data_IF_550404524541
#
_entry.id   IF_550404524541
#
_cell.length_a   1.000
_cell.length_b   1.000
_cell.length_c   1.000
_cell.angle_alpha   90.00
_cell.angle_beta   90.00
_cell.angle_gamma   90.00
#
_symmetry.space_group_name_H-M   'P 1'
#
loop_
_entity.id
_entity.type
_entity.pdbx_description
1 polymer ?
#
# COMPACT_ATOMS: atom_id res chain seq x y z
N UNK A 1 -22.89 10.11 18.51
CA UNK A 1 -23.99 9.24 17.22
C UNK A 1 -22.76 8.01 17.84
N UNK A 2 -23.38 6.97 18.77
CA UNK A 2 -22.72 5.82 18.96
C UNK A 2 -22.80 4.76 18.05
N UNK A 3 -22.11 4.49 17.22
CA UNK A 3 -22.61 2.98 16.26
C UNK A 3 -22.37 1.65 17.17
N UNK A 4 -23.21 1.19 16.88
CA UNK A 4 -24.05 -0.21 17.64
C UNK A 4 -22.70 -1.36 17.33
N UNK A 5 -22.31 -1.83 18.57
CA UNK A 5 -21.26 -3.43 18.25
C UNK A 5 -22.52 -4.37 17.55
N UNK A 6 -21.27 -4.43 16.30
CA UNK A 6 -21.69 -5.52 15.07
C UNK A 6 -21.75 -6.85 16.36
N UNK A 7 -22.65 -7.66 17.01
CA UNK A 7 -22.93 -9.24 17.09
C UNK A 7 -23.08 -9.50 16.17
N UNK A 8 -21.66 -10.42 16.03
CA UNK A 8 -21.27 -11.45 14.94
C UNK A 8 -22.25 -12.89 15.37
N UNK A 9 -23.92 -12.63 15.13
CA UNK A 9 -24.30 -14.32 15.12
C UNK A 9 -23.32 -15.32 14.23
N UNK A 10 -23.03 -16.22 15.05
CA UNK A 10 -22.03 -17.46 14.61
C UNK A 10 -23.43 -18.42 14.46
N UNK A 11 -23.43 -18.83 13.11
CA UNK A 11 -24.27 -20.07 12.77
C UNK A 11 -23.97 -21.20 12.85
N UNK A 12 -24.38 -21.88 13.80
CA UNK A 12 -24.03 -23.49 14.51
C UNK A 12 -23.69 -24.72 13.57
N UNK A 13 -24.38 -24.40 12.84
CA UNK A 13 -24.17 -25.33 11.28
C UNK A 13 -22.64 -25.65 10.62
N UNK A 14 -22.11 -24.48 11.35
CA UNK A 14 -20.62 -24.84 10.53
C UNK A 14 -19.51 -25.66 11.50
N UNK A 15 -20.23 -26.12 12.75
CA UNK A 15 -19.37 -26.29 13.97
C UNK A 15 -19.42 -28.38 13.83
N UNK A 16 -19.99 -28.28 12.69
CA UNK A 16 -20.63 -30.32 12.77
C UNK A 16 -19.34 -31.12 11.93
N UNK A 17 -19.41 -30.24 10.84
CA UNK A 17 -18.35 -31.02 9.50
C UNK A 17 -17.25 -30.89 9.79
N UNK A 18 -15.75 -30.76 10.70
CA UNK A 18 -15.06 -30.67 10.40
C UNK A 18 -13.94 -30.13 11.86
N UNK A 19 -13.90 -31.69 12.34
CA UNK A 19 -12.54 -32.15 13.38
C UNK A 19 -12.71 -33.44 14.13
N UNK A 20 -12.54 -34.66 13.55
CA UNK A 20 -12.61 -35.93 13.97
C UNK A 20 -11.88 -36.36 15.32
N UNK A 21 -10.47 -35.20 16.20
CA UNK A 21 -9.58 -35.83 16.34
C UNK A 21 -9.71 -35.73 18.16
N UNK A 22 -11.18 -34.80 18.21
CA UNK A 22 -10.88 -34.35 19.99
C UNK A 22 -12.62 -35.34 20.26
N UNK A 23 -12.80 -35.67 21.60
CA UNK A 23 -14.27 -35.80 22.08
C UNK A 23 -14.74 -34.77 22.04
N UNK A 24 -16.19 -34.64 21.77
CA UNK A 24 -17.30 -34.14 21.88
C UNK A 24 -17.27 -32.99 23.13
N UNK A 25 -16.80 -34.17 24.44
CA UNK A 25 -16.87 -33.91 25.39
C UNK A 25 -15.53 -32.47 26.06
N UNK A 26 -14.31 -33.15 25.08
CA UNK A 26 -13.37 -32.26 25.64
C UNK A 26 -13.60 -30.58 24.54
N UNK A 27 -13.99 -30.86 23.35
CA UNK A 27 -14.83 -29.54 22.53
C UNK A 27 -15.27 -28.87 23.53
N UNK A 28 -16.59 -29.21 24.35
CA UNK A 28 -17.46 -28.54 25.23
C UNK A 28 -16.82 -27.67 26.06
N UNK A 29 -15.89 -28.43 27.05
CA UNK A 29 -14.97 -27.96 27.94
C UNK A 29 -14.40 -27.26 27.77
N UNK A 30 -13.83 -26.97 26.72
CA UNK A 30 -12.36 -26.30 25.64
C UNK A 30 -13.34 -24.59 25.27
N UNK A 31 -14.60 -24.77 24.84
CA UNK A 31 -15.55 -23.49 24.25
C UNK A 31 -16.11 -23.24 25.46
N UNK A 32 -16.23 -23.39 26.49
CA UNK A 32 -16.57 -23.03 27.76
C UNK A 32 -15.68 -22.08 28.48
N UNK A 33 -14.31 -23.16 29.14
CA UNK A 33 -13.47 -21.77 29.23
C UNK A 33 -13.18 -20.89 28.25
N UNK A 34 -13.00 -21.22 26.95
CA UNK A 34 -12.59 -19.76 25.93
C UNK A 34 -13.54 -18.61 26.19
N UNK A 35 -15.12 -19.14 26.24
CA UNK A 35 -16.28 -18.05 26.51
C UNK A 35 -16.06 -17.37 27.82
N UNK A 36 -15.32 -18.21 28.91
CA UNK A 36 -14.49 -17.41 29.95
C UNK A 36 -13.59 -16.62 30.34
N UNK A 37 -13.21 -16.44 29.08
CA UNK A 37 -12.22 -15.36 29.36
C UNK A 37 -10.44 -15.86 29.20
N UNK A 38 -10.39 -17.40 29.22
CA UNK A 38 -9.25 -17.36 29.44
C UNK A 38 -8.39 -17.54 28.63
N UNK A 39 -6.84 -17.72 28.83
CA UNK A 39 -5.89 -17.36 28.07
C UNK A 39 -5.20 -18.76 27.30
N UNK A 40 -4.71 -18.50 25.94
CA UNK A 40 -4.17 -19.29 25.57
C UNK A 40 -3.06 -20.73 26.18
N UNK A 41 -2.40 -20.35 26.59
CA UNK A 41 -1.69 -20.55 28.01
C UNK A 41 -2.38 -21.61 28.78
N UNK A 42 -3.48 -20.50 29.40
CA UNK A 42 -4.07 -21.77 30.47
C UNK A 42 -4.67 -22.84 29.88
N UNK A 43 -5.24 -22.61 28.36
CA UNK A 43 -5.96 -23.86 27.76
C UNK A 43 -5.14 -24.79 27.28
N UNK A 44 -3.92 -24.81 27.03
CA UNK A 44 -2.72 -25.57 26.70
C UNK A 44 -2.50 -26.39 27.68
N UNK A 45 -2.41 -25.43 29.23
CA UNK A 45 -1.96 -26.70 30.21
C UNK A 45 -2.91 -27.81 30.76
N UNK A 46 -4.26 -27.07 31.04
CA UNK A 46 -5.29 -27.90 31.70
C UNK A 46 -5.88 -28.70 30.93
N UNK A 47 -6.08 -28.72 29.85
CA UNK A 47 -6.36 -29.79 28.39
C UNK A 47 -5.22 -30.70 27.92
N UNK A 48 -4.05 -30.59 28.40
CA UNK A 48 -2.63 -30.98 27.88
C UNK A 48 -3.01 -30.77 26.15
N UNK A 49 -3.23 -29.99 25.31
CA UNK A 49 -3.27 -29.31 23.80
C UNK A 49 -2.03 -28.80 23.23
N UNK A 50 -1.92 -29.13 22.09
CA UNK A 50 -0.99 -28.36 21.47
C UNK A 50 -1.55 -26.70 21.25
N UNK A 51 -0.45 -26.36 21.59
CA UNK A 51 -0.66 -25.02 20.66
C UNK A 51 -1.90 -24.45 19.62
N UNK A 52 -1.01 -24.87 18.62
CA UNK A 52 -2.20 -24.69 17.96
C UNK A 52 -3.51 -25.43 17.79
N UNK A 53 -4.15 -26.21 18.24
CA UNK A 53 -5.17 -26.76 18.65
C UNK A 53 -6.02 -25.58 19.71
N UNK A 54 -5.10 -25.23 20.88
CA UNK A 54 -5.80 -24.45 21.68
C UNK A 54 -6.04 -23.20 21.01
N UNK A 55 -5.28 -22.63 19.75
CA UNK A 55 -5.35 -21.34 19.44
C UNK A 55 -6.84 -21.60 18.25
N UNK A 56 -6.71 -22.45 17.64
CA UNK A 56 -7.60 -22.94 16.71
C UNK A 56 -9.65 -22.60 17.48
N UNK A 57 -9.37 -23.28 18.79
CA UNK A 57 -10.77 -23.42 19.26
C UNK A 57 -10.72 -21.56 19.70
N UNK A 58 -10.02 -21.22 20.12
CA UNK A 58 -9.82 -19.92 20.53
C UNK A 58 -10.20 -19.16 19.74
N UNK A 59 -9.96 -18.73 18.45
CA UNK A 59 -10.12 -18.52 17.11
C UNK A 59 -11.36 -18.63 16.69
N UNK A 60 -12.06 -19.34 17.10
CA UNK A 60 -12.87 -20.01 16.26
C UNK A 60 -14.47 -19.59 17.31
N UNK A 61 -14.07 -19.00 18.68
CA UNK A 61 -15.45 -17.99 18.96
C UNK A 61 -14.63 -16.81 19.35
N UNK A 62 -13.31 -16.38 19.60
CA UNK A 62 -13.18 -14.57 19.84
C UNK A 62 -12.86 -14.29 18.63
N UNK A 63 -13.00 -14.99 17.49
CA UNK A 63 -12.38 -14.33 16.03
C UNK A 63 -10.73 -14.33 16.20
N UNK A 64 -10.54 -13.37 14.90
CA UNK A 64 -8.67 -13.26 14.77
C UNK A 64 -8.98 -11.70 15.90
N UNK A 65 -8.26 -11.67 17.06
CA UNK A 65 -7.69 -10.62 17.79
C UNK A 65 -6.89 -9.94 16.64
N UNK A 66 -7.13 -8.68 15.95
CA UNK A 66 -6.16 -8.44 15.32
C UNK A 66 -5.80 -7.17 16.03
N UNK A 67 -4.11 -7.35 16.33
CA UNK A 67 -3.81 -5.88 16.93
C UNK A 67 -4.29 -4.37 16.27
N UNK A 68 -4.93 -3.40 17.26
CA UNK A 68 -5.55 -2.34 17.02
C UNK A 68 -4.44 -1.58 15.71
N UNK A 69 -4.46 -1.35 14.72
CA UNK A 69 -2.99 -0.30 14.50
C UNK A 69 -3.98 1.53 14.03
N UNK A 70 -3.31 2.34 14.62
CA UNK A 70 -3.27 3.91 14.31
C UNK A 70 -2.59 4.42 12.96
N UNK A 71 -3.48 4.92 12.83
CA UNK A 71 -2.68 5.38 11.24
C UNK A 71 -1.96 6.49 11.51
N UNK A 72 -0.92 6.99 11.38
CA UNK A 72 0.43 8.33 11.55
C UNK A 72 -0.70 9.35 11.24
N UNK A 73 -0.64 10.39 11.35
CA UNK A 73 -1.59 12.33 10.76
C UNK A 73 -0.48 12.39 9.84
N UNK A 74 0.39 12.23 9.84
CA UNK A 74 1.92 12.44 8.35
C UNK A 74 1.29 11.92 7.48
N UNK A 75 0.61 13.77 6.82
CA UNK A 75 0.13 14.02 5.31
C UNK A 75 1.21 13.66 4.23
N UNK A 76 2.18 13.74 4.61
CA UNK A 76 3.93 13.17 3.57
C UNK A 76 3.64 11.53 3.45
N UNK A 77 3.85 11.01 4.45
CA UNK A 77 3.66 9.74 4.64
C UNK A 77 2.57 8.88 3.90
N UNK A 78 1.26 9.65 4.17
CA UNK A 78 0.06 9.23 3.26
C UNK A 78 0.33 9.80 1.49
N UNK A 79 0.83 10.54 1.87
CA UNK A 79 1.26 10.67 -0.28
C UNK A 79 2.10 10.02 -0.90
N UNK A 80 2.91 9.88 0.21
CA UNK A 80 3.95 8.80 -0.62
C UNK A 80 3.55 7.27 -0.50
N UNK A 81 2.59 6.78 0.16
CA UNK A 81 1.97 5.53 0.45
C UNK A 81 0.73 5.59 -0.73
N UNK A 82 0.12 6.72 -1.36
CA UNK A 82 -0.79 6.49 -2.14
C UNK A 82 -0.15 7.05 -2.87
N UNK A 83 1.13 7.55 -3.73
CA UNK A 83 1.94 7.78 -4.84
C UNK A 83 2.21 6.51 -5.24
N UNK A 84 2.98 5.33 -4.70
CA UNK A 84 3.77 4.30 -4.33
C UNK A 84 2.62 3.40 -4.70
N UNK A 85 0.92 3.02 -4.31
CA UNK A 85 0.17 2.48 -4.53
C UNK A 85 -0.61 2.59 -6.52
N UNK A 86 -0.27 4.28 -6.81
CA UNK A 86 -0.79 4.41 -7.52
C UNK A 86 -0.18 3.66 -8.93
N UNK A 87 1.43 4.15 -8.71
CA UNK A 87 2.02 3.29 -9.86
C UNK A 87 2.09 1.96 -9.89
N UNK A 88 2.86 1.01 -8.70
CA UNK A 88 3.32 -0.31 -8.85
C UNK A 88 2.31 -0.80 -7.79
N UNK A 89 1.28 -0.26 -7.12
CA UNK A 89 0.32 -0.98 -6.58
C UNK A 89 -0.59 -1.88 -7.06
N UNK A 90 -1.34 -3.33 -6.64
CA UNK A 90 -2.05 -3.83 -6.96
C UNK A 90 -3.05 -4.51 -5.83
N UNK A 91 -4.27 -4.57 -6.24
CA UNK A 91 -5.55 -4.68 -5.27
C UNK A 91 -6.31 -6.03 -5.55
N UNK A 92 -6.58 -6.91 -4.84
CA UNK A 92 -7.49 -8.04 -4.97
C UNK A 92 -8.83 -7.83 -3.64
N UNK A 93 -9.96 -7.75 -4.24
CA UNK A 93 -11.15 -7.47 -3.15
C UNK A 93 -11.24 -9.19 -3.34
N UNK A 94 -11.67 -10.13 -3.87
CA UNK A 94 -12.37 -10.87 -3.58
C UNK A 94 -11.77 -12.21 -2.40
N UNK A 95 -10.60 -11.72 -1.83
CA UNK A 95 -9.91 -12.49 -0.88
C UNK A 95 -9.13 -11.56 0.23
N UNK A 96 -10.24 -10.68 1.02
CA UNK A 96 -9.79 -10.08 2.06
C UNK A 96 -8.77 -8.73 1.24
N UNK A 97 -8.70 -7.97 2.34
CA UNK A 97 -8.21 -6.46 1.50
C UNK A 97 -6.49 -6.45 0.64
N UNK A 98 -6.08 -7.39 0.05
CA UNK A 98 -4.96 -7.67 -0.42
C UNK A 98 -4.23 -6.59 -0.88
N UNK A 99 -3.18 -6.05 -0.67
CA UNK A 99 -2.57 -4.92 -1.10
C UNK A 99 -1.45 -5.14 -1.38
N UNK A 100 -0.25 -5.24 -3.06
CA UNK A 100 0.37 -5.88 -2.88
C UNK A 100 1.33 -4.36 -3.38
N UNK A 101 2.52 -4.55 -3.25
CA UNK A 101 3.62 -3.03 -4.05
C UNK A 101 4.60 -4.35 -5.18
N UNK A 102 4.74 -4.16 -6.24
CA UNK A 102 5.84 -4.55 -6.70
C UNK A 102 7.19 -3.93 -7.30
N UNK A 103 8.17 -4.38 -7.06
CA UNK A 103 9.47 -3.64 -7.35
C UNK A 103 10.32 -5.15 -7.64
N UNK A 104 11.46 -4.11 -8.46
CA UNK A 104 12.26 -5.03 -9.05
C UNK A 104 13.30 -5.76 -7.86
N UNK A 105 13.33 -7.00 -8.24
CA UNK A 105 14.31 -7.59 -7.14
C UNK A 105 15.36 -7.13 -6.89
N UNK A 106 16.33 -6.34 -7.86
CA UNK A 106 17.30 -5.83 -7.83
C UNK A 106 17.74 -4.50 -6.75
N UNK A 107 16.46 -3.67 -6.18
CA UNK A 107 16.37 -2.70 -5.82
C UNK A 107 15.48 -3.24 -4.17
N UNK A 108 16.68 -3.71 -3.15
CA UNK A 108 16.23 -3.85 -1.96
C UNK A 108 16.13 -2.75 -1.01
N UNK A 109 16.70 -1.74 -1.25
CA UNK A 109 16.90 -0.75 -0.12
C UNK A 109 15.85 -0.02 -0.63
N UNK A 110 14.85 0.21 -1.76
CA UNK A 110 13.81 0.52 -2.63
C UNK A 110 12.44 -0.48 -1.60
N UNK A 111 12.62 -1.73 -1.63
CA UNK A 111 12.05 -2.52 -1.01
C UNK A 111 11.82 -2.19 0.39
N UNK A 112 12.94 -1.82 1.13
CA UNK A 112 13.32 -1.82 2.72
C UNK A 112 12.44 -0.39 3.14
N UNK A 113 12.53 0.60 2.39
CA UNK A 113 12.28 1.86 2.25
C UNK A 113 10.61 1.45 2.19
N UNK A 114 10.01 0.42 1.32
CA UNK A 114 8.44 0.54 1.37
C UNK A 114 8.02 0.07 2.47
N UNK A 115 8.81 -1.33 3.35
CA UNK A 115 8.44 -1.80 4.52
C UNK A 115 8.62 -0.64 5.61
N UNK A 116 9.39 0.27 5.21
CA UNK A 116 9.63 1.35 6.76
C UNK A 116 8.35 1.80 6.82
N UNK A 117 8.52 2.45 5.47
CA UNK A 117 6.91 3.24 5.42
C UNK A 117 5.44 3.11 5.85
N UNK A 118 5.23 1.61 5.72
CA UNK A 118 4.45 1.09 6.35
C UNK A 118 4.25 1.62 7.88
N UNK A 119 5.63 0.56 8.12
CA UNK A 119 5.44 0.31 9.48
C UNK A 119 5.10 1.76 10.53
N UNK A 120 5.83 3.20 9.64
CA UNK A 120 5.43 4.41 10.38
C UNK A 120 4.72 5.02 10.08
N UNK A 121 3.34 4.30 9.04
CA UNK A 121 2.16 5.02 8.48
C UNK A 121 1.14 4.08 9.39
N UNK A 122 1.42 3.27 10.05
CA UNK A 122 0.68 2.06 10.21
C UNK A 122 1.04 1.25 11.78
N UNK A 123 1.92 1.98 12.73
CA UNK A 123 1.98 1.46 14.29
C UNK A 123 3.18 0.37 14.54
N UNK A 124 4.02 0.52 13.59
CA UNK A 124 4.94 -0.73 12.99
C UNK A 124 4.27 -1.98 12.71
N UNK A 125 3.68 -2.28 11.96
CA UNK A 125 2.69 -3.17 10.74
C UNK A 125 4.18 -3.02 9.77
N UNK A 126 4.44 -4.77 10.07
CA UNK A 126 5.15 -5.36 8.98
C UNK A 126 4.45 -5.86 8.20
N UNK A 127 4.85 -5.74 6.75
CA UNK A 127 3.89 -6.30 6.00
C UNK A 127 4.62 -8.04 5.90
N UNK A 128 4.21 -8.51 4.75
CA UNK A 128 4.58 -9.75 4.40
C UNK A 128 5.13 -9.53 3.02
N UNK A 129 7.12 -10.29 3.13
CA UNK A 129 7.90 -9.67 1.51
C UNK A 129 8.17 -11.10 1.19
N UNK A 130 7.49 -11.61 -0.05
CA UNK A 130 8.80 -12.50 -0.74
C UNK A 130 8.97 -12.16 -2.26
N UNK A 131 9.99 -12.72 -2.74
CA UNK A 131 10.31 -12.38 -4.08
C UNK A 131 9.35 -13.73 -5.03
N UNK A 132 9.28 -13.45 -6.28
CA UNK A 132 9.20 -14.33 -7.48
C UNK A 132 9.57 -13.90 -8.76
N UNK A 133 10.48 -14.59 -9.05
CA UNK A 133 10.87 -14.13 -10.37
C UNK A 133 11.84 -13.33 -10.19
N UNK A 134 11.56 -11.93 -10.98
CA UNK A 134 12.70 -11.16 -10.89
C UNK A 134 11.77 -9.77 -9.65
N UNK A 135 10.57 -10.23 -9.45
CA UNK A 135 9.99 -8.84 -8.48
C UNK A 135 9.80 -9.40 -7.12
N UNK A 136 10.28 -8.30 -6.22
CA UNK A 136 9.98 -8.47 -5.19
C UNK A 136 8.70 -7.92 -4.88
N UNK A 137 7.73 -8.79 -3.80
CA UNK A 137 6.11 -7.94 -3.60
C UNK A 137 6.40 -7.94 -2.01
N UNK A 138 6.24 -6.52 -1.62
CA UNK A 138 5.49 -6.40 -0.30
C UNK A 138 4.00 -6.34 0.18
N UNK A 139 3.07 -7.24 0.57
CA UNK A 139 1.90 -7.58 0.69
C UNK A 139 1.50 -6.98 1.98
N UNK A 140 0.38 -6.42 2.34
CA UNK A 140 -0.50 -6.19 3.55
C UNK A 140 -2.09 -6.71 2.77
N UNK A 141 -2.69 -7.10 4.06
CA UNK A 141 -4.51 -7.69 4.08
C UNK A 141 -4.98 -6.85 4.96
N UNK A 142 -4.62 -5.67 5.24
CA UNK A 142 -5.33 -4.70 6.72
C UNK A 142 -6.36 -4.21 5.54
N UNK A 143 -7.53 -4.12 5.61
CA UNK A 143 -9.05 -3.13 5.09
C UNK A 143 -8.54 -1.75 5.97
N UNK A 144 -8.03 -1.25 6.49
CA UNK A 144 -7.53 -0.13 7.28
C UNK A 144 -6.58 0.65 6.35
N UNK A 145 -5.40 -0.14 5.53
CA UNK A 145 -4.86 0.55 4.63
C UNK A 145 -5.56 0.69 3.20
N UNK A 146 -6.49 -0.04 3.14
CA UNK A 146 -7.42 -0.35 1.81
C UNK A 146 -8.28 1.35 2.20
N UNK A 147 -8.90 1.41 3.07
CA UNK A 147 -9.85 2.30 3.24
C UNK A 147 -8.80 3.65 3.33
N UNK A 148 -7.83 3.90 4.08
CA UNK A 148 -6.92 4.73 3.29
C UNK A 148 -6.72 5.09 2.27
N UNK A 149 -6.34 4.35 1.19
CA UNK A 149 -6.30 4.40 -0.01
C UNK A 149 -7.23 4.78 -0.61
N UNK A 150 -8.70 3.90 -0.47
CA UNK A 150 -10.07 5.26 -0.82
C UNK A 150 -10.56 6.09 -0.62
N UNK A 151 -9.72 6.58 0.52
CA UNK A 151 -10.17 7.76 1.15
C UNK A 151 -8.99 8.77 0.10
N UNK A 152 -8.33 8.55 -0.62
CA UNK A 152 -7.38 9.75 -0.90
C UNK A 152 -7.25 9.70 -2.51
N UNK A 153 -7.78 8.05 -2.78
CA UNK A 153 -7.74 7.56 -4.67
C UNK A 153 -9.06 7.33 -4.97
N UNK A 154 -9.40 7.42 -5.97
CA UNK A 154 -10.31 6.67 -6.50
C UNK A 154 -9.84 5.92 -8.09
N UNK A 155 -10.26 4.99 -8.28
CA UNK A 155 -10.05 4.34 -9.11
C UNK A 155 -11.53 3.04 -9.83
N UNK A 156 -11.66 3.09 -11.28
CA UNK A 156 -12.82 2.12 -11.69
C UNK A 156 -12.37 1.31 -12.43
N UNK A 157 -12.91 -0.22 -12.45
CA UNK A 157 -12.14 -1.50 -13.69
C UNK A 157 -10.65 -1.62 -13.40
N UNK A 158 -10.21 -1.54 -14.37
CA UNK A 158 -8.91 -1.97 -14.19
C UNK A 158 -7.92 -0.56 -13.88
N UNK A 159 -7.05 -0.60 -12.55
CA UNK A 159 -6.57 0.54 -11.85
C UNK A 159 -6.05 1.04 -12.98
N UNK A 160 -4.78 0.19 -13.49
CA UNK A 160 -3.51 0.68 -14.45
C UNK A 160 -4.57 2.08 -15.23
N UNK A 161 -4.98 2.01 -15.96
CA UNK A 161 -5.97 3.00 -16.67
C UNK A 161 -6.84 4.13 -16.39
N UNK A 162 -7.76 4.24 -14.83
CA UNK A 162 -8.09 4.57 -14.10
C UNK A 162 -7.72 5.36 -12.99
N UNK A 163 -6.65 5.03 -12.41
CA UNK A 163 -6.31 5.21 -10.84
C UNK A 163 -6.33 6.85 -10.84
N UNK A 164 -6.64 7.79 -9.99
CA UNK A 164 -6.34 9.21 -9.86
C UNK A 164 -6.94 9.68 -8.22
N UNK A 165 -6.13 10.70 -7.63
CA UNK A 165 -6.73 11.53 -6.58
C UNK A 165 -8.08 11.66 -6.60
N UNK A 166 -8.46 11.63 -5.21
CA UNK A 166 -10.67 11.32 -5.52
C UNK A 166 -10.62 12.89 -5.34
N UNK A 167 -10.22 13.82 -4.73
CA UNK A 167 -10.55 15.58 -4.87
C UNK A 167 -9.58 16.09 -5.95
N UNK A 168 -10.14 17.56 -6.28
CA UNK A 168 -9.28 18.25 -7.30
C UNK A 168 -7.59 18.33 -6.21
N UNK A 169 -6.88 18.92 -7.32
CA UNK A 169 -4.94 18.61 -6.17
C UNK A 169 -4.74 19.52 -5.61
N UNK A 170 -5.88 20.95 -5.93
CA UNK A 170 -5.20 21.93 -4.64
C UNK A 170 -6.58 21.77 -3.68
N UNK A 171 -7.26 20.87 -3.66
CA UNK A 171 -7.83 20.59 -2.18
C UNK A 171 -7.25 20.13 -0.83
N UNK A 172 -5.81 19.59 -1.73
CA UNK A 172 -4.80 18.90 -0.71
C UNK A 172 -3.65 19.40 -0.04
N UNK A 173 -3.34 18.74 1.27
CA UNK A 173 -2.17 19.66 1.99
C UNK A 173 -1.06 19.26 1.07
N UNK A 174 -0.09 20.56 1.11
CA UNK A 174 1.38 20.42 0.40
C UNK A 174 2.03 19.41 0.60
N UNK A 175 2.60 18.86 1.88
CA UNK A 175 3.00 18.28 2.27
C UNK A 175 2.57 16.64 1.71
N UNK A 176 1.18 16.14 1.36
CA UNK A 176 0.54 15.02 0.90
C UNK A 176 0.91 15.22 -0.31
N UNK A 177 0.97 16.49 -1.37
CA UNK A 177 1.57 16.30 -2.52
C UNK A 177 2.54 16.32 -2.87
N UNK A 178 3.58 16.53 -1.77
CA UNK A 178 4.95 15.99 -1.98
C UNK A 178 4.98 14.68 -1.98
N UNK A 179 4.95 14.09 -1.04
CA UNK A 179 5.04 12.55 -1.01
C UNK A 179 4.18 11.90 -2.24
N UNK A 180 2.84 12.18 -2.12
CA UNK A 180 2.45 11.76 -3.52
C UNK A 180 3.28 11.73 -5.04
N UNK A 181 4.16 12.83 -5.26
CA UNK A 181 4.95 12.98 -6.08
C UNK A 181 5.81 11.89 -6.27
N UNK A 182 6.64 12.09 -4.97
CA UNK A 182 7.59 11.01 -4.45
C UNK A 182 7.59 9.45 -4.76
N UNK A 183 6.71 9.35 -4.12
CA UNK A 183 5.77 7.72 -4.30
C UNK A 183 5.56 7.49 -6.00
N UNK A 184 4.94 8.43 -6.77
CA UNK A 184 4.59 7.84 -8.21
C UNK A 184 5.86 8.29 -9.10
N UNK A 185 7.13 8.80 -8.66
CA UNK A 185 8.08 9.10 -9.27
C UNK A 185 9.61 8.05 -8.90
N UNK A 186 8.87 7.72 -7.68
CA UNK A 186 9.91 6.58 -7.30
C UNK A 186 9.30 5.54 -7.86
N UNK A 187 7.99 5.22 -8.44
CA UNK A 187 7.67 3.68 -8.89
C UNK A 187 7.77 4.15 -10.73
N UNK A 188 7.68 4.95 -11.06
CA UNK A 188 6.80 4.88 -12.98
C UNK A 188 7.83 6.19 -13.18
N UNK A 189 8.43 7.07 -12.53
CA UNK A 189 9.51 8.21 -12.92
C UNK A 189 10.65 7.35 -13.28
N UNK A 190 11.71 8.50 -13.81
CA UNK A 190 13.41 8.31 -14.30
C UNK A 190 13.33 9.86 -14.32
N UNK A 191 14.88 9.66 -13.88
CA UNK A 191 16.16 10.82 -14.13
C UNK A 191 16.67 10.65 -15.21
N UNK A 192 16.73 11.15 -15.73
CA UNK A 192 17.74 10.83 -17.40
C UNK A 192 19.03 11.79 -17.24
N UNK A 193 19.79 11.81 -17.87
CA UNK A 193 21.56 12.04 -18.06
C UNK A 193 21.86 13.27 -18.09
N UNK A 194 19.97 14.42 -18.60
CA UNK A 194 20.89 15.45 -18.57
C UNK A 194 19.81 16.19 -17.40
N UNK A 195 19.36 15.37 -16.36
CA UNK A 195 19.46 15.86 -15.20
C UNK A 195 17.22 16.40 -15.04
N UNK A 196 16.53 15.67 -16.37
CA UNK A 196 15.57 15.71 -16.38
C UNK A 196 14.56 14.61 -15.95
N UNK A 197 13.26 15.02 -15.06
CA UNK A 197 13.23 13.82 -14.06
C UNK A 197 11.71 13.73 -15.29
N UNK A 198 10.98 12.97 -15.21
CA UNK A 198 9.84 12.21 -15.97
C UNK A 198 9.01 11.38 -15.51
N UNK A 199 8.05 11.72 -15.16
CA UNK A 199 6.68 10.58 -14.98
C UNK A 199 6.06 9.68 -16.07
N UNK A 200 5.77 8.84 -16.16
CA UNK A 200 4.72 8.71 -17.56
C UNK A 200 3.66 7.85 -16.40
N UNK A 201 3.08 8.17 -17.81
CA UNK A 201 1.58 6.75 -17.18
C UNK A 201 0.66 6.63 -18.48
N UNK A 202 -0.22 5.16 -18.16
CA UNK A 202 -1.03 5.38 -19.34
C UNK A 202 -2.68 6.02 -18.48
N UNK A 203 -2.88 5.88 -17.19
CA UNK A 203 -3.36 6.52 -17.06
C UNK A 203 -3.78 8.13 -17.02
N UNK A 204 -4.76 8.78 -17.98
CA UNK A 204 -4.73 9.71 -18.20
C UNK A 204 -5.06 10.73 -16.76
N UNK A 205 -5.69 10.26 -16.05
CA UNK A 205 -6.18 11.20 -14.57
C UNK A 205 -4.98 11.17 -13.35
N UNK A 206 -4.36 9.86 -13.52
CA UNK A 206 -2.94 9.65 -12.45
C UNK A 206 -2.05 10.58 -13.40
N UNK A 207 -1.64 10.64 -14.43
CA UNK A 207 -0.60 11.72 -15.01
C UNK A 207 -1.16 13.41 -14.62
N UNK A 208 -2.35 13.34 -15.38
CA UNK A 208 -3.26 14.65 -15.03
C UNK A 208 -2.44 15.47 -13.42
N UNK A 209 -3.20 14.35 -12.43
CA UNK A 209 -2.60 14.44 -11.06
C UNK A 209 -1.59 15.18 -10.60
N UNK A 210 -0.31 13.95 -10.80
CA UNK A 210 0.75 14.30 -10.60
C UNK A 210 1.32 15.94 -11.67
N UNK A 211 1.09 15.94 -12.92
CA UNK A 211 1.44 17.47 -13.43
C UNK A 211 0.82 18.60 -12.52
N UNK A 212 -0.29 18.44 -12.43
CA UNK A 212 -0.99 19.42 -11.55
C UNK A 212 -0.24 19.49 -9.78
N UNK A 213 -0.18 18.62 -9.40
CA UNK A 213 0.74 18.52 -7.93
C UNK A 213 2.14 19.17 -8.06
N UNK A 214 2.91 18.91 -9.67
CA UNK A 214 3.71 19.60 -9.72
C UNK A 214 3.96 20.99 -9.55
N UNK A 215 2.81 21.58 -10.55
CA UNK A 215 2.73 23.03 -10.69
C UNK A 215 2.15 23.54 -9.27
N UNK A 216 1.59 23.33 -8.63
CA UNK A 216 0.79 23.77 -7.40
C UNK A 216 2.32 23.58 -6.29
N UNK A 217 3.43 22.77 -6.35
CA UNK A 217 4.13 22.92 -5.79
C UNK A 217 5.54 24.03 -6.24
N UNK A 218 5.02 24.67 -7.10
CA UNK A 218 5.88 25.98 -8.09
C UNK A 218 6.59 25.25 -9.23
N UNK A 219 6.49 24.21 -9.56
CA UNK A 219 7.43 23.52 -10.85
C UNK A 219 6.78 23.99 -12.35
N UNK A 220 7.49 23.32 -13.06
CA UNK A 220 7.05 24.16 -14.75
C UNK A 220 7.46 23.04 -15.27
N UNK A 221 6.42 21.62 -15.36
CA UNK A 221 6.76 20.45 -15.55
C UNK A 221 5.86 20.53 -17.65
N UNK A 222 6.96 20.09 -18.60
CA UNK A 222 6.49 19.58 -19.60
C UNK A 222 5.42 18.75 -20.15
N UNK A 223 4.94 18.96 -20.91
CA UNK A 223 3.67 17.31 -21.13
C UNK A 223 3.93 17.23 -22.41
N UNK A 224 4.64 15.40 -22.90
CA UNK A 224 4.44 14.81 -23.13
C UNK A 224 3.71 13.74 -23.81
N UNK A 225 3.52 13.32 -25.09
CA UNK A 225 2.01 12.13 -25.49
C UNK A 225 2.74 11.43 -27.00
N UNK A 226 2.51 10.25 -26.01
CA UNK A 226 2.97 9.08 -27.14
C UNK A 226 1.44 8.42 -27.28
N UNK A 227 1.32 8.75 -28.92
CA UNK A 227 -0.03 8.22 -29.03
C UNK A 227 0.09 6.83 -29.88
N UNK A 228 0.36 5.72 -28.95
CA UNK A 228 0.67 4.28 -29.50
C UNK A 228 -0.15 3.77 -29.69
N UNK A 229 -1.81 3.98 -29.18
CA UNK A 229 -2.95 3.85 -30.03
C UNK A 229 -3.10 4.04 -31.49
N UNK A 230 -2.22 4.75 -32.11
CA UNK A 230 -2.27 4.85 -33.87
C UNK A 230 -1.64 3.87 -34.31
N UNK A 231 -0.72 3.25 -33.53
CA UNK A 231 0.17 2.23 -34.24
C UNK A 231 -0.24 0.72 -34.05
N UNK A 232 -1.24 0.70 -32.83
CA UNK A 232 -1.86 -0.84 -32.53
C UNK A 232 -3.19 -0.83 -32.05
N UNK A 233 -3.92 -1.25 -32.35
CA UNK A 233 -5.65 -1.42 -31.25
C UNK A 233 -5.69 -1.68 -30.24
N UNK A 234 -4.28 -1.79 -28.98
CA UNK A 234 -4.77 -2.97 -28.51
C UNK A 234 -3.60 -2.21 -27.07
N UNK A 235 -2.95 -1.08 -27.82
CA UNK A 235 -1.83 -0.09 -27.21
C UNK A 235 -2.50 1.21 -26.40
N UNK A 236 -2.52 1.46 -25.22
CA UNK A 236 -2.94 2.70 -25.09
C UNK A 236 -1.59 3.83 -25.10
N UNK A 237 -2.12 5.12 -25.01
CA UNK A 237 -1.08 6.20 -24.85
C UNK A 237 -0.59 6.66 -23.54
N UNK A 238 0.80 7.04 -23.58
CA UNK A 238 1.46 7.23 -22.30
C UNK A 238 1.42 8.71 -22.66
N UNK A 239 1.30 9.26 -21.38
CA UNK A 239 1.54 10.80 -21.02
C UNK A 239 2.84 11.09 -20.10
N UNK A 240 3.62 11.90 -20.37
CA UNK A 240 4.64 12.34 -19.48
C UNK A 240 4.75 13.57 -18.40
N UNK A 241 5.34 13.50 -17.56
CA UNK A 241 5.02 14.91 -17.24
C UNK A 241 6.90 15.27 -16.72
N UNK A 242 7.54 16.14 -17.33
CA UNK A 242 8.89 16.19 -17.41
C UNK A 242 9.82 17.74 -16.29
N UNK A 243 9.93 17.47 -15.46
CA UNK A 243 10.54 18.64 -14.88
C UNK A 243 11.63 18.81 -15.98
N UNK A 244 12.37 20.01 -16.04
CA UNK A 244 13.47 20.24 -16.91
C UNK A 244 14.97 19.97 -16.02
N UNK A 245 15.47 19.97 -16.54
CA UNK A 245 16.79 20.55 -14.88
C UNK A 245 17.24 21.59 -14.44
N UNK A 246 16.32 22.72 -14.37
CA UNK A 246 16.65 23.81 -13.57
C UNK A 246 15.60 23.53 -12.57
N UNK A 247 15.03 22.57 -12.53
CA UNK A 247 13.84 22.23 -11.62
C UNK A 247 14.47 21.29 -10.89
N UNK A 248 15.83 20.19 -11.16
CA UNK A 248 16.18 19.43 -10.54
C UNK A 248 16.54 19.37 -8.89
N UNK A 249 17.25 20.67 -8.95
CA UNK A 249 18.16 20.91 -7.55
C UNK A 249 16.68 21.52 -6.27
N UNK A 250 15.64 22.26 -7.11
CA UNK A 250 14.15 22.50 -6.29
C UNK A 250 13.82 20.71 -5.91
N UNK A 251 13.57 20.05 -6.62
CA UNK A 251 13.08 18.70 -6.67
C UNK A 251 13.62 18.03 -5.87
N UNK A 252 15.34 18.16 -5.59
CA UNK A 252 15.89 16.95 -4.57
C UNK A 252 16.13 17.89 -3.45
N UNK A 253 15.89 19.06 -3.14
CA UNK A 253 15.25 19.78 -1.78
C UNK A 253 13.80 19.94 -1.23
N UNK A 254 12.74 19.73 -2.03
CA UNK A 254 11.56 20.05 -1.37
C UNK A 254 10.75 18.59 -1.40
N UNK A 255 11.22 17.45 -2.44
CA UNK A 255 10.44 16.15 -2.73
C UNK A 255 11.34 15.07 -2.88
N UNK A 256 12.52 14.85 -2.95
CA UNK A 256 13.22 14.07 -2.87
C UNK A 256 13.21 12.79 -3.34
N UNK A 257 14.00 11.79 -3.64
CA UNK A 257 13.60 10.40 -4.43
C UNK A 257 14.39 9.57 -2.86
N UNK A 258 13.60 8.94 -2.64
CA UNK A 258 13.59 7.31 -1.51
C UNK A 258 14.20 6.33 -2.53
N UNK A 259 13.85 6.30 -3.86
CA UNK A 259 14.67 5.33 -4.83
C UNK A 259 16.16 5.63 -4.77
N UNK A 260 16.81 4.41 -4.61
CA UNK A 260 18.44 5.46 -4.25
C UNK A 260 18.83 4.73 -5.53
N UNK A 261 18.60 4.60 -7.08
CA UNK A 261 19.02 4.68 -7.75
C UNK A 261 19.03 5.79 -8.89
N UNK A 262 17.06 6.78 -8.28
CA UNK A 262 17.09 7.75 -8.73
C UNK A 262 17.70 8.71 -8.09
N UNK A 263 17.93 8.88 -7.11
CA UNK A 263 18.85 9.86 -5.49
C UNK A 263 20.21 9.83 -6.64
N UNK A 264 20.80 8.96 -6.34
CA UNK A 264 22.46 8.83 -6.87
C UNK A 264 22.50 9.35 -8.16
N UNK A 265 21.75 9.20 -9.11
CA UNK A 265 21.46 9.64 -10.52
C UNK A 265 21.43 10.92 -10.60
N UNK A 266 20.16 11.34 -9.61
CA UNK A 266 20.12 12.66 -9.58
C UNK A 266 21.00 13.51 -9.12
N UNK A 267 21.38 13.11 -7.99
CA UNK A 267 22.98 14.29 -7.20
C UNK A 267 24.26 13.70 -8.06
N UNK A 268 24.19 12.95 -8.79
CA UNK A 268 25.84 13.31 -9.93
C UNK A 268 25.52 14.13 -10.88
N UNK A 269 24.14 14.84 -11.28
CA UNK A 269 24.49 16.02 -12.08
C UNK A 269 23.78 17.16 -11.45
N UNK A 270 23.94 17.25 -10.10
CA UNK A 270 23.56 18.90 -9.58
C UNK A 270 25.12 19.09 -9.27
N UNK A 271 25.86 20.21 -9.76
CA UNK A 271 27.00 20.61 -9.31
C UNK A 271 27.20 20.75 -7.65
N UNK A 272 28.09 20.28 -7.10
CA UNK A 272 28.53 20.39 -5.42
C UNK A 272 28.61 21.96 -5.46
N UNK A 273 27.60 22.68 -5.09
CA UNK A 273 27.65 24.47 -4.32
C UNK A 273 28.36 24.39 -2.79
#
# INVERSE_FOLDING_TARGET
MILPKVVNVIDFRVLEYIDMRHSKELKNRLLEDVRSGHSLGYLMKKFNIPKTTAYYYLRKIRGRKLKDLEISSDQELRGEFCGIFAGDGGFVYNSGYRISFYTYCKEPEYVNHIIFLIGKLFGNYRPYTYTERSVTIVRTNRKLMYDLLRKYLFWTGVKTYSIGLKNPVDSYDKKFLRGFIRGAVDTDGSVDDYGRIAFTSCSKKFFQDVRDALVVLGFNPTVWIRNRSKYTKNRKDNFSAVVKRKGLDKYLREIRFENPYKELKARKLVPMV
#
